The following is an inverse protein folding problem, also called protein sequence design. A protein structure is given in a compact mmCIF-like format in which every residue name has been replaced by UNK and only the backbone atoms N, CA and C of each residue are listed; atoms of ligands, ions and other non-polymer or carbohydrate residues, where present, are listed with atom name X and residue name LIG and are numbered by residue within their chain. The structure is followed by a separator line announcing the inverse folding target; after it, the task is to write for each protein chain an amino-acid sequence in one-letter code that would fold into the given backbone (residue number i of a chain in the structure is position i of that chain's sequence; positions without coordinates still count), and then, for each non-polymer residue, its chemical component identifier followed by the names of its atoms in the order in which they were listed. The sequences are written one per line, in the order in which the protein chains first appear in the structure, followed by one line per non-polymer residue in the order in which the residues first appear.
data_IF_179274505739
#
_entry.id   IF_179274505739
#
_cell.length_a   1.000
_cell.length_b   1.000
_cell.length_c   1.000
_cell.angle_alpha   90.00
_cell.angle_beta   90.00
_cell.angle_gamma   90.00
#
_symmetry.space_group_name_H-M   'P 1'
#
loop_
_entity.id
_entity.type
_entity.pdbx_description
1 polymer ?
#
# COMPACT_ATOMS: atom_id res chain seq x y z
N UNK A 1 19.42 49.57 -5.19
CA UNK A 1 19.38 48.58 -6.42
C UNK A 1 20.18 47.13 -6.11
N UNK A 2 19.43 46.44 -6.10
CA UNK A 2 19.93 44.49 -5.44
C UNK A 2 20.68 44.35 -4.57
N UNK A 3 19.74 44.39 -2.86
CA UNK A 3 20.66 44.02 -1.93
C UNK A 3 19.12 43.22 -1.33
N UNK A 4 19.51 41.92 -0.49
CA UNK A 4 18.55 41.40 0.18
C UNK A 4 16.91 41.23 -0.24
N UNK A 5 17.36 40.62 -1.67
CA UNK A 5 16.43 39.33 -2.23
C UNK A 5 16.94 37.92 -1.85
N UNK A 6 17.54 37.91 -0.47
CA UNK A 6 18.25 36.69 0.06
C UNK A 6 16.64 35.61 0.06
N UNK A 7 16.28 35.06 -0.67
CA UNK A 7 15.96 33.40 -1.01
C UNK A 7 15.50 33.05 0.46
N UNK A 8 15.13 33.37 1.11
CA UNK A 8 14.77 33.06 2.55
C UNK A 8 13.18 31.61 1.59
N UNK A 9 13.68 31.13 1.13
CA UNK A 9 12.79 29.78 0.63
C UNK A 9 13.38 28.60 1.42
N UNK A 10 12.90 28.62 2.72
CA UNK A 10 12.83 27.74 3.52
C UNK A 10 12.21 26.18 2.34
N UNK A 11 13.09 26.03 1.54
CA UNK A 11 12.73 24.54 1.21
C UNK A 11 12.04 23.50 2.69
N UNK A 12 10.75 23.50 2.48
CA UNK A 12 10.15 23.26 3.61
C UNK A 12 10.15 21.17 3.38
N UNK A 13 11.00 20.84 4.30
CA UNK A 13 11.29 19.19 4.07
C UNK A 13 10.25 18.89 4.26
N UNK A 14 10.31 18.45 3.08
CA UNK A 14 8.55 17.01 3.33
C UNK A 14 9.92 16.38 3.10
N UNK A 15 9.26 14.99 4.31
CA UNK A 15 10.00 14.03 4.13
C UNK A 15 9.71 13.57 3.29
N UNK A 16 10.78 12.70 1.98
CA UNK A 16 10.54 12.54 0.92
C UNK A 16 10.96 12.95 -0.04
N UNK A 17 11.61 12.94 -1.50
CA UNK A 17 11.83 13.61 -2.35
C UNK A 17 10.61 13.65 -3.51
N UNK A 18 10.21 15.11 -3.74
CA UNK A 18 9.12 15.65 -4.24
C UNK A 18 8.37 15.02 -5.11
N UNK A 19 9.05 14.06 -6.07
CA UNK A 19 9.10 13.42 -7.09
C UNK A 19 8.10 12.04 -7.02
N UNK A 20 8.17 11.27 -5.44
CA UNK A 20 7.45 10.72 -4.65
C UNK A 20 6.31 11.20 -4.60
N UNK A 21 5.97 11.79 -3.94
CA UNK A 21 4.62 12.79 -3.71
C UNK A 21 3.43 13.38 -4.91
N UNK A 22 4.68 13.17 -5.78
CA UNK A 22 3.80 13.62 -7.62
C UNK A 22 3.09 12.38 -7.62
N UNK A 23 4.41 10.73 -7.61
CA UNK A 23 3.76 9.96 -7.61
C UNK A 23 2.73 9.43 -7.17
N UNK A 24 2.33 9.30 -5.44
CA UNK A 24 1.36 9.58 -4.40
C UNK A 24 0.69 9.73 -4.88
N UNK A 25 0.20 11.24 -5.30
CA UNK A 25 -0.86 12.06 -5.89
C UNK A 25 -1.46 11.61 -7.09
N UNK A 26 -0.52 10.96 -7.67
CA UNK A 26 -1.27 10.42 -9.06
C UNK A 26 -2.08 9.13 -9.18
N UNK A 27 -1.29 8.23 -8.10
CA UNK A 27 -1.78 6.69 -8.06
C UNK A 27 -2.92 7.04 -7.14
N UNK A 28 -3.11 7.79 -6.27
CA UNK A 28 -4.25 8.49 -5.14
C UNK A 28 -5.76 8.97 -6.43
N UNK A 29 -5.33 9.86 -7.30
CA UNK A 29 -6.12 10.34 -8.73
C UNK A 29 -6.46 9.40 -9.17
N UNK A 30 -5.75 8.16 -9.59
CA UNK A 30 -6.32 6.93 -10.18
C UNK A 30 -7.13 6.43 -9.93
N UNK A 31 -6.62 5.67 -8.87
CA UNK A 31 -7.50 4.86 -7.50
C UNK A 31 -8.66 5.62 -7.41
N UNK A 32 -9.04 7.22 -6.90
CA UNK A 32 -9.92 7.39 -7.03
C UNK A 32 -10.97 7.34 -7.77
N UNK A 33 -10.18 7.38 -9.15
CA UNK A 33 -11.32 7.73 -10.27
C UNK A 33 -11.91 5.94 -10.39
N UNK A 34 -10.61 5.37 -10.22
CA UNK A 34 -11.71 4.05 -10.10
C UNK A 34 -12.69 3.61 -9.25
N UNK A 35 -12.67 3.91 -8.02
CA UNK A 35 -13.44 4.31 -6.76
C UNK A 35 -14.64 4.72 -7.09
N UNK A 36 -14.46 5.75 -8.21
CA UNK A 36 -15.66 6.49 -8.19
C UNK A 36 -16.73 5.70 -9.66
N UNK A 37 -16.03 5.14 -10.42
CA UNK A 37 -16.73 4.07 -11.20
C UNK A 37 -17.36 3.00 -10.47
N UNK A 38 -16.47 2.29 -9.35
CA UNK A 38 -17.05 1.11 -9.14
C UNK A 38 -18.37 1.40 -7.97
N UNK A 39 -18.64 3.20 -7.42
CA UNK A 39 -19.60 3.26 -6.43
C UNK A 39 -20.86 3.51 -7.59
N UNK A 40 -20.56 4.40 -8.40
CA UNK A 40 -21.41 4.18 -9.75
C UNK A 40 -21.97 2.68 -10.78
N UNK A 41 -21.30 1.80 -10.68
CA UNK A 41 -21.86 0.78 -11.25
C UNK A 41 -22.79 -0.25 -10.11
N UNK A 42 -22.10 0.00 -8.60
CA UNK A 42 -22.92 -0.55 -7.44
C UNK A 42 -24.19 -0.13 -7.13
N UNK A 43 -24.88 1.19 -7.70
CA UNK A 43 -25.16 2.20 -7.18
C UNK A 43 -26.38 1.59 -8.22
N UNK A 44 -25.98 0.73 -9.73
CA UNK A 44 -26.71 0.48 -10.55
C UNK A 44 -27.03 -1.21 -10.37
N UNK A 45 -26.36 -2.05 -10.12
CA UNK A 45 -26.52 -3.32 -9.90
C UNK A 45 -26.42 -3.76 -8.47
N UNK A 46 -27.41 -3.39 -7.26
CA UNK A 46 -26.23 -3.36 -6.11
C UNK A 46 -26.71 -4.91 -5.33
N UNK A 47 -27.89 -5.60 -5.98
CA UNK A 47 -28.45 -6.70 -5.96
C UNK A 47 -27.31 -7.94 -5.92
N UNK A 48 -26.82 -7.87 -7.20
CA UNK A 48 -25.41 -8.89 -8.11
C UNK A 48 -24.70 -8.78 -7.08
N UNK A 49 -24.21 -7.37 -6.93
CA UNK A 49 -22.44 -6.82 -5.56
C UNK A 49 -22.97 -7.87 -4.46
N UNK A 50 -24.08 -7.20 -3.68
CA UNK A 50 -24.45 -8.60 -2.63
C UNK A 50 -24.38 -9.83 -2.49
N UNK A 51 -24.56 -10.32 -3.64
CA UNK A 51 -24.58 -11.91 -3.77
C UNK A 51 -23.22 -11.84 -4.19
N UNK A 52 -22.61 -11.27 -4.87
CA UNK A 52 -20.94 -11.61 -5.03
C UNK A 52 -20.09 -11.66 -3.89
N UNK A 53 -20.47 -10.48 -3.00
CA UNK A 53 -19.60 -9.95 -2.01
C UNK A 53 -20.04 -10.85 -1.46
N UNK A 54 -21.16 -11.79 -0.86
CA UNK A 54 -21.14 -12.86 -0.24
C UNK A 54 -20.10 -14.33 -0.49
N UNK A 55 -19.47 -14.09 -1.23
CA UNK A 55 -19.00 -15.15 -1.75
C UNK A 55 -17.13 -14.61 -0.90
N UNK A 56 -17.22 -13.67 -0.56
CA UNK A 56 -15.40 -12.89 0.10
C UNK A 56 -15.63 -13.32 1.59
N UNK A 57 -14.77 -13.89 1.93
CA UNK A 57 -14.74 -14.06 3.38
C UNK A 57 -13.88 -12.60 4.39
N UNK A 58 -14.81 -12.26 4.82
CA UNK A 58 -15.28 -11.26 6.02
C UNK A 58 -13.38 -11.07 6.52
N UNK A 59 -13.76 -12.38 7.26
CA UNK A 59 -12.44 -12.59 7.81
C UNK A 59 -10.91 -12.44 7.62
N UNK A 60 -11.01 -13.30 6.37
CA UNK A 60 -9.43 -12.81 5.92
C UNK A 60 -9.22 -11.64 5.57
N UNK A 61 -10.23 -10.65 4.98
CA UNK A 61 -10.33 -9.59 4.89
C UNK A 61 -9.82 -8.54 6.06
N UNK A 62 -10.36 -8.33 6.72
CA UNK A 62 -9.95 -8.01 8.52
C UNK A 62 -8.46 -8.31 8.92
N UNK A 63 -8.41 -9.72 8.61
CA UNK A 63 -6.90 -10.31 9.75
C UNK A 63 -6.21 -9.62 8.73
N UNK A 64 -6.20 -9.70 7.14
CA UNK A 64 -5.04 -9.20 6.33
C UNK A 64 -4.93 -7.57 6.60
N UNK A 65 -5.90 -6.84 6.83
CA UNK A 65 -5.88 -5.23 6.81
C UNK A 65 -5.15 -5.07 8.13
N UNK A 66 -5.65 -5.84 9.08
CA UNK A 66 -4.88 -5.43 10.44
C UNK A 66 -3.33 -6.41 10.76
N UNK A 67 -2.78 -7.00 9.51
CA UNK A 67 -1.64 -7.19 9.25
C UNK A 67 -0.91 -5.67 8.40
N UNK A 68 -1.38 -5.76 7.78
CA UNK A 68 -1.29 -4.37 7.22
C UNK A 68 -0.66 -3.31 7.95
N UNK A 69 -2.21 -3.25 9.41
CA UNK A 69 -1.71 -1.94 9.94
C UNK A 69 -0.38 -2.08 10.59
N UNK A 70 0.24 -3.29 11.00
CA UNK A 70 1.02 -3.66 11.73
C UNK A 70 2.38 -3.44 11.16
N UNK A 71 2.79 -3.41 9.91
CA UNK A 71 3.16 -3.63 8.85
C UNK A 71 3.97 -2.32 8.56
N UNK A 72 2.67 -1.07 8.74
CA UNK A 72 2.80 0.04 8.38
C UNK A 72 3.74 0.94 9.60
N UNK A 73 2.75 0.61 11.16
CA UNK A 73 3.43 0.49 12.41
C UNK A 73 5.05 0.14 12.58
N UNK A 74 5.72 -0.89 11.87
CA UNK A 74 6.76 -1.33 12.28
C UNK A 74 7.61 -0.47 10.91
N UNK A 75 7.20 -0.29 9.74
CA UNK A 75 8.06 0.77 9.05
C UNK A 75 8.08 2.10 9.41
N UNK A 76 7.52 2.69 10.36
CA UNK A 76 7.01 4.24 10.94
C UNK A 76 8.65 3.95 12.05
N UNK A 77 8.83 2.61 13.14
CA UNK A 77 9.52 2.45 14.01
C UNK A 77 10.72 2.44 12.96
N UNK A 78 10.94 1.44 12.27
CA UNK A 78 12.35 1.66 11.41
C UNK A 78 12.51 3.12 10.71
N UNK A 79 12.27 3.89 10.22
CA UNK A 79 12.34 5.00 9.83
C UNK A 79 12.81 6.03 11.61
N UNK A 80 12.26 5.82 12.33
CA UNK A 80 12.63 6.72 13.89
C UNK A 80 13.89 5.95 14.33
N UNK A 81 13.77 4.67 14.50
CA UNK A 81 14.86 3.52 14.89
C UNK A 81 16.53 4.09 13.88
N UNK A 82 15.97 4.32 11.97
CA UNK A 82 17.29 4.68 11.58
C UNK A 82 17.81 5.72 12.11
N UNK A 83 16.83 7.49 12.47
CA UNK A 83 16.82 8.70 12.90
C UNK A 83 17.56 8.44 14.05
N UNK A 84 17.51 7.66 14.81
CA UNK A 84 18.40 7.39 16.47
C UNK A 84 19.63 6.66 16.14
N UNK A 85 20.00 6.30 14.79
CA UNK A 85 21.38 5.63 14.64
C UNK A 85 21.16 3.92 15.26
N UNK A 86 19.94 3.54 15.57
CA UNK A 86 19.75 2.11 16.34
C UNK A 86 19.48 1.54 15.17
N UNK A 87 20.58 0.98 13.51
CA UNK A 87 20.36 0.34 12.79
C UNK A 87 19.67 -1.56 13.03
N UNK A 88 20.25 -1.87 14.26
CA UNK A 88 20.26 -3.16 14.30
C UNK A 88 18.25 -3.40 14.44
N UNK A 89 17.58 -2.35 15.16
CA UNK A 89 16.53 -2.10 15.36
C UNK A 89 15.89 -2.12 13.56
N UNK A 90 16.34 -1.00 13.55
CA UNK A 90 15.73 -0.97 11.64
C UNK A 90 15.81 -1.86 11.09
N UNK A 91 16.93 -2.65 10.89
CA UNK A 91 16.77 -4.35 10.14
C UNK A 91 15.84 -5.11 10.71
N UNK A 92 15.65 -4.93 12.36
CA UNK A 92 14.68 -6.11 12.61
C UNK A 92 13.00 -5.66 12.25
N UNK A 93 12.76 -4.01 12.24
CA UNK A 93 11.47 -3.31 11.99
C UNK A 93 11.28 -3.70 10.16
N UNK A 94 12.00 -4.11 9.25
CA UNK A 94 12.39 -3.76 7.86
C UNK A 94 11.63 -5.36 7.70
N UNK A 95 12.27 -6.44 8.42
CA UNK A 95 11.98 -7.70 8.41
C UNK A 95 10.87 -8.52 8.69
N UNK A 96 10.80 -7.56 9.82
CA UNK A 96 8.71 -7.62 10.68
C UNK A 96 7.59 -7.18 9.06
N UNK A 97 8.18 -5.77 8.81
CA UNK A 97 7.26 -5.51 7.60
C UNK A 97 7.20 -6.53 6.61
N UNK A 98 8.57 -6.86 5.55
CA UNK A 98 8.46 -7.67 4.78
C UNK A 98 7.72 -9.24 5.01
N UNK A 99 7.74 -9.71 6.29
CA UNK A 99 7.29 -11.03 7.01
C UNK A 99 5.32 -10.59 6.56
N UNK A 100 5.02 -9.21 7.31
CA UNK A 100 3.65 -9.44 7.29
C UNK A 100 3.18 -9.25 6.04
N UNK A 101 3.96 -8.73 4.97
CA UNK A 101 3.10 -8.02 3.35
C UNK A 101 3.53 -9.44 2.90
N UNK A 102 4.56 -10.73 3.11
CA UNK A 102 4.24 -12.14 2.71
C UNK A 102 3.37 -12.49 2.89
N UNK A 103 2.56 -12.84 4.38
CA UNK A 103 1.62 -13.28 4.74
C UNK A 103 0.22 -12.68 4.56
N UNK A 104 0.43 -11.38 4.19
CA UNK A 104 -0.88 -10.83 3.22
C UNK A 104 -0.87 -11.34 1.61
N UNK A 105 0.29 -11.36 0.99
CA UNK A 105 0.14 -12.02 -0.51
C UNK A 105 -0.13 -13.49 -0.18
N UNK A 106 0.28 -13.58 0.64
CA UNK A 106 -0.22 -15.48 1.11
C UNK A 106 -1.95 -15.86 1.41
N UNK A 107 -2.40 -14.59 2.09
CA UNK A 107 -3.74 -14.60 2.25
C UNK A 107 -4.16 -14.44 1.08
N UNK A 108 -4.07 -13.78 0.09
CA UNK A 108 -4.63 -13.31 -0.97
C UNK A 108 -4.88 -13.99 -2.26
N UNK A 109 -3.60 -14.80 -2.57
CA UNK A 109 -3.05 -15.76 -3.62
C UNK A 109 -4.37 -16.85 -3.24
N UNK A 110 -4.25 -17.11 -1.28
CA UNK A 110 -5.25 -18.00 -1.50
C UNK A 110 -6.84 -17.78 -1.83
N UNK A 111 -7.26 -16.53 -1.42
CA UNK A 111 -8.09 -15.88 -1.13
C UNK A 111 -8.44 -16.51 -2.82
N UNK A 112 -7.77 -15.85 -3.95
CA UNK A 112 -7.99 -15.69 -5.59
C UNK A 112 -8.39 -17.50 -5.95
N UNK A 113 -7.25 -18.47 -5.49
CA UNK A 113 -7.34 -19.89 -5.66
C UNK A 113 -8.41 -19.84 -5.51
N UNK A 114 -9.28 -20.08 -4.30
CA UNK A 114 -10.59 -20.46 -3.96
C UNK A 114 -11.84 -20.00 -4.53
N UNK A 115 -11.63 -18.06 -4.97
CA UNK A 115 -12.38 -17.69 -5.84
C UNK A 115 -12.87 -18.18 -7.67
N UNK A 116 -11.54 -18.50 -7.78
CA UNK A 116 -11.61 -19.35 -9.32
C UNK A 116 -11.35 -20.40 -9.37
N UNK A 117 -11.93 -21.10 -8.05
CA UNK A 117 -12.31 -22.70 -7.83
C UNK A 117 -13.46 -23.12 -7.69
N UNK A 118 -13.68 -21.89 -7.68
CA UNK A 118 -15.12 -22.11 -7.27
C UNK A 118 -16.55 -21.24 -8.69
N UNK A 119 -15.35 -21.42 -9.67
CA UNK A 119 -15.74 -21.04 -10.62
C UNK A 119 -16.39 -19.45 -10.86
N UNK A 120 -16.22 -18.39 -10.27
CA UNK A 120 -16.03 -17.17 -9.75
C UNK A 120 -14.61 -16.27 -10.28
N UNK A 121 -14.21 -16.82 -11.43
CA UNK A 121 -13.03 -15.89 -11.97
C UNK A 121 -13.76 -14.28 -12.43
N UNK A 122 -12.48 -13.67 -13.33
CA UNK A 122 -12.47 -12.28 -13.61
C UNK A 122 -13.92 -12.38 -14.74
N UNK A 123 -14.21 -13.38 -15.35
CA UNK A 123 -14.95 -13.38 -16.73
C UNK A 123 -16.19 -13.47 -15.86
N UNK A 124 -16.49 -13.79 -14.61
CA UNK A 124 -17.68 -14.15 -14.01
C UNK A 124 -18.98 -13.33 -13.93
N UNK A 125 -18.76 -11.88 -13.30
CA UNK A 125 -19.26 -10.78 -13.11
C UNK A 125 -18.65 -9.76 -13.23
N UNK A 126 -19.47 -8.57 -13.35
CA UNK A 126 -18.40 -6.89 -13.55
C UNK A 126 -17.79 -7.09 -11.81
N UNK A 127 -18.78 -6.98 -10.81
CA UNK A 127 -17.94 -7.14 -9.79
C UNK A 127 -16.57 -8.01 -9.31
N UNK A 128 -16.70 -9.25 -9.78
CA UNK A 128 -15.35 -10.13 -9.81
C UNK A 128 -14.11 -8.93 -10.45
N UNK A 129 -14.52 -8.84 -12.16
CA UNK A 129 -13.80 -8.18 -12.71
C UNK A 129 -13.12 -6.71 -12.15
N UNK A 130 -14.22 -6.22 -11.12
CA UNK A 130 -13.41 -4.45 -10.47
C UNK A 130 -12.84 -5.50 -9.66
N UNK A 131 -13.10 -6.74 -8.78
CA UNK A 131 -12.51 -6.90 -7.49
C UNK A 131 -10.83 -7.69 -7.58
N UNK A 132 -10.91 -8.16 -8.95
CA UNK A 132 -9.55 -8.63 -9.51
C UNK A 132 -8.55 -7.71 -9.71
N UNK A 133 -9.03 -6.33 -10.72
CA UNK A 133 -8.40 -5.08 -11.41
C UNK A 133 -7.86 -4.46 -10.20
N UNK A 134 -8.60 -4.40 -9.45
CA UNK A 134 -8.50 -3.39 -7.87
C UNK A 134 -7.06 -4.18 -7.03
N UNK A 135 -7.50 -5.54 -6.38
CA UNK A 135 -6.81 -6.21 -5.80
C UNK A 135 -4.93 -6.89 -6.77
N UNK A 136 -5.54 -7.00 -7.75
CA UNK A 136 -4.29 -7.32 -8.73
C UNK A 136 -3.72 -6.16 -8.59
N UNK A 137 -4.09 -4.53 -9.45
CA UNK A 137 -3.13 -3.50 -8.99
C UNK A 137 -2.31 -3.47 -7.84
N UNK A 138 -3.29 -3.57 -6.79
CA UNK A 138 -2.59 -3.03 -5.59
C UNK A 138 -1.47 -4.48 -5.32
N UNK A 139 -1.57 -5.99 -5.80
CA UNK A 139 -0.82 -6.93 -5.41
C UNK A 139 0.67 -6.60 -6.41
N UNK A 140 0.61 -6.04 -7.43
CA UNK A 140 1.64 -5.27 -8.36
C UNK A 140 2.33 -3.98 -7.34
N UNK A 141 1.43 -3.27 -6.67
CA UNK A 141 2.35 -2.32 -6.11
C UNK A 141 2.53 -3.11 -4.70
N UNK A 142 2.26 -4.21 -3.78
CA UNK A 142 2.93 -4.60 -2.89
C UNK A 142 4.34 -5.46 -2.97
N UNK A 143 4.27 -5.60 -4.37
CA UNK A 143 5.47 -6.49 -5.04
C UNK A 143 7.04 -5.30 -5.21
N UNK A 144 6.14 -4.46 -5.65
CA UNK A 144 7.34 -2.95 -5.78
C UNK A 144 8.10 -2.64 -4.55
N UNK A 145 6.89 -2.81 -3.74
CA UNK A 145 6.88 -2.27 -2.34
C UNK A 145 8.03 -3.41 -1.34
N UNK A 146 8.09 -5.05 -2.09
CA UNK A 146 9.07 -5.60 -1.38
C UNK A 146 10.60 -5.26 -1.92
N UNK A 147 10.69 -4.67 -3.39
CA UNK A 147 11.58 -4.17 -4.01
C UNK A 147 12.27 -2.79 -3.26
N UNK A 148 11.61 -1.69 -2.59
CA UNK A 148 11.43 -0.57 -1.99
C UNK A 148 12.31 -1.08 -0.32
N UNK A 149 11.31 -2.39 0.45
CA UNK A 149 12.17 -2.55 1.37
C UNK A 149 13.37 -2.99 1.37
N UNK A 150 13.90 -3.87 -0.08
CA UNK A 150 15.12 -4.35 0.25
C UNK A 150 16.27 -3.33 -0.29
N UNK A 151 15.32 -2.57 -1.19
CA UNK A 151 16.55 -0.93 -1.02
C UNK A 151 16.89 -0.66 0.64
N UNK A 152 15.93 -0.54 1.19
CA UNK A 152 16.01 0.07 2.91
C UNK A 152 17.24 -0.81 3.03
N UNK A 153 16.97 -2.09 3.38
CA UNK A 153 17.91 -3.03 3.89
C UNK A 153 19.41 -3.17 3.42
N UNK A 154 19.39 -2.98 2.24
CA UNK A 154 20.59 -2.62 0.91
C UNK A 154 21.70 -1.18 1.71
N UNK A 155 20.75 -0.14 1.72
CA UNK A 155 21.04 1.08 2.59
C UNK A 155 21.60 0.86 3.64
N UNK A 156 21.12 0.40 4.46
CA UNK A 156 21.41 0.20 6.27
C UNK A 156 22.59 -0.33 6.75
N UNK A 157 23.14 -1.84 5.60
CA UNK A 157 24.05 -2.19 5.76
C UNK A 157 25.80 -1.49 5.68
N UNK A 158 25.46 -0.74 4.73
CA UNK A 158 26.76 0.23 4.54
C UNK A 158 26.79 1.69 5.47
N UNK A 159 27.69 2.41 6.05
CA UNK A 159 27.53 3.42 7.05
C UNK A 159 27.50 4.54 5.66
N UNK A 160 28.66 4.72 5.37
CA UNK A 160 28.87 5.22 3.35
C UNK A 160 27.53 5.31 2.69
N UNK A 161 26.54 4.56 2.86
CA UNK A 161 25.33 4.44 1.86
C UNK A 161 24.30 4.98 2.61
N UNK A 162 24.40 5.57 3.94
CA UNK A 162 22.60 5.85 5.23
C UNK A 162 22.56 6.95 4.47
N UNK A 163 21.11 6.93 3.75
CA UNK A 163 20.50 7.85 3.39
C UNK A 163 19.30 7.99 3.72
N UNK A 164 19.21 9.05 5.18
CA UNK A 164 17.47 9.35 5.48
C UNK A 164 16.57 9.32 4.67
N UNK A 165 17.01 10.44 3.47
CA UNK A 165 15.89 10.72 2.89
C UNK A 165 15.56 9.77 2.02
N UNK A 166 16.16 8.54 1.83
CA UNK A 166 15.87 7.56 0.89
C UNK A 166 14.91 6.38 1.83
N UNK A 167 15.46 6.42 3.28
CA UNK A 167 14.73 6.19 4.05
C UNK A 167 13.34 6.07 4.43
N UNK A 168 13.35 7.21 4.58
CA UNK A 168 11.73 8.19 4.29
C UNK A 168 10.85 7.99 3.12
N UNK A 169 11.46 8.24 2.23
CA UNK A 169 10.96 7.92 0.62
C UNK A 169 10.27 6.62 0.27
N UNK A 170 10.64 5.71 1.08
CA UNK A 170 10.63 3.85 0.54
C UNK A 170 9.45 4.26 2.32
N UNK A 171 9.42 4.36 2.70
CA UNK A 171 8.81 4.28 4.10
C UNK A 171 7.05 5.39 3.68
N UNK A 172 7.26 6.26 3.32
CA UNK A 172 5.86 6.96 2.58
C UNK A 172 5.28 6.20 1.63
N UNK A 173 6.46 5.43 0.77
CA UNK A 173 5.78 4.71 -0.31
C UNK A 173 4.82 3.61 0.10
N UNK A 174 5.58 2.77 1.68
CA UNK A 174 4.75 1.87 1.86
C UNK A 174 3.33 2.49 2.38
N UNK A 175 3.30 3.22 2.95
CA UNK A 175 2.47 3.94 3.52
C UNK A 175 1.43 4.03 2.90
N UNK A 176 1.59 4.64 2.18
CA UNK A 176 0.65 4.66 0.59
C UNK A 176 -0.36 3.67 0.31
N UNK A 177 0.85 2.89 -0.24
CA UNK A 177 0.05 1.20 -0.41
C UNK A 177 -0.64 0.77 0.68
N UNK A 178 -0.86 0.85 1.65
CA UNK A 178 -1.64 0.55 2.80
C UNK A 178 -2.57 1.24 2.89
N UNK A 179 -2.83 2.29 2.37
CA UNK A 179 -3.24 3.60 2.24
C UNK A 179 -4.95 3.39 1.82
N UNK A 180 -4.38 2.96 0.29
CA UNK A 180 -4.87 2.12 -0.62
C UNK A 180 -5.54 0.88 -0.42
N UNK A 181 -4.89 0.41 0.40
CA UNK A 181 -5.39 -1.13 0.78
C UNK A 181 -6.82 -0.89 1.64
N UNK A 182 -6.69 0.01 2.16
CA UNK A 182 -7.85 0.28 3.41
C UNK A 182 -9.02 0.87 2.76
N UNK A 183 -8.71 1.55 1.61
CA UNK A 183 -9.81 2.23 0.72
C UNK A 183 -10.80 0.77 0.24
N UNK A 184 -10.08 -0.32 -0.68
CA UNK A 184 -10.10 -0.83 -1.60
C UNK A 184 -11.17 -2.25 -0.17
N UNK A 185 -10.56 -2.34 1.11
CA UNK A 185 -11.12 -3.49 1.97
C UNK A 185 -12.35 -2.56 2.33
N UNK A 186 -12.46 -1.56 2.51
CA UNK A 186 -13.90 -0.70 2.98
C UNK A 186 -14.91 -1.01 1.87
N UNK A 187 -14.22 -0.64 0.38
CA UNK A 187 -15.01 -0.93 -0.69
C UNK A 187 -15.86 -2.29 -0.56
N UNK A 188 -15.08 -3.01 -0.93
CA UNK A 188 -15.07 -4.07 -0.97
C UNK A 188 -15.85 -5.69 -0.11
N UNK A 189 -15.13 -5.35 0.93
CA UNK A 189 -15.56 -6.11 2.29
C UNK A 189 -16.76 -5.70 3.17
N UNK A 190 -16.46 -4.24 3.56
CA UNK A 190 -17.50 -3.29 4.61
C UNK A 190 -18.57 -2.93 3.81
N UNK A 191 -18.45 -1.91 3.13
CA UNK A 191 -19.82 -1.34 2.54
C UNK A 191 -20.36 -2.16 1.67
N UNK A 192 -21.75 -2.67 2.06
CA UNK A 192 -22.62 -3.92 2.20
C UNK A 192 -23.76 -2.90 1.66
#
# INVERSE_FOLDING_TARGET
MTDLEDENKRATFVPGQPDMWAFVLFETLVFTGYFGFYLFYRARSSELFLHAQAHLDLRIGVFNTLVLLLSSWSVARCVQSSRAGAYRAAHRDVYITAACAAIFLFFKVFEWARLVGTGNGPDSNDFFTYYFFLTGIHFVHLLIGFVVLGVIVYQLRSPARRSQELVETCATYWHTVDFLWVLIFALLYVVR
#
